data_IF_372637238217
#
_entry.id   IF_372637238217
#
_cell.length_a   1.000
_cell.length_b   1.000
_cell.length_c   1.000
_cell.angle_alpha   90.00
_cell.angle_beta   90.00
_cell.angle_gamma   90.00
#
_symmetry.space_group_name_H-M   'P 1'
#
loop_
_entity.id
_entity.type
_entity.pdbx_description
1 polymer ?
#
# COMPACT_ATOMS: atom_id res chain seq x y z
N UNK A 1 -7.48 -25.14 22.29
CA UNK A 1 -8.23 -23.89 21.87
C UNK A 1 -8.72 -24.03 20.14
N UNK A 2 -10.14 -24.10 20.21
CA UNK A 2 -10.44 -23.56 19.46
C UNK A 2 -10.13 -22.14 18.33
N UNK A 3 -9.80 -21.91 17.45
CA UNK A 3 -8.96 -21.03 16.32
C UNK A 3 -10.47 -19.59 16.98
N UNK A 4 -10.33 -18.24 17.21
CA UNK A 4 -11.20 -17.40 17.29
C UNK A 4 -10.38 -16.34 17.28
N UNK A 5 -11.17 -15.36 17.83
CA UNK A 5 -10.58 -13.74 17.79
C UNK A 5 -9.38 -13.61 19.17
N UNK A 6 -9.94 -14.13 20.05
CA UNK A 6 -9.13 -14.15 21.07
C UNK A 6 -8.23 -15.02 21.37
N UNK A 7 -8.04 -16.02 20.04
CA UNK A 7 -7.25 -17.44 20.69
C UNK A 7 -6.30 -17.54 18.84
N UNK A 8 -6.22 -16.41 18.27
CA UNK A 8 -5.69 -15.90 17.17
C UNK A 8 -3.83 -15.78 17.39
N UNK A 9 -3.12 -16.59 16.96
CA UNK A 9 -1.70 -15.60 16.84
C UNK A 9 -1.05 -14.66 16.58
N UNK A 10 -1.83 -14.18 15.16
CA UNK A 10 -1.70 -12.97 14.41
C UNK A 10 -2.38 -12.39 14.93
N UNK A 11 -2.38 -11.01 15.85
CA UNK A 11 -2.98 -9.84 15.66
C UNK A 11 -3.85 -8.92 14.77
N UNK A 12 -3.44 -9.53 13.54
CA UNK A 12 -4.57 -9.41 12.70
C UNK A 12 -5.74 -10.47 12.39
N UNK A 13 -5.79 -11.20 12.23
CA UNK A 13 -6.57 -11.91 12.44
C UNK A 13 -7.55 -11.98 13.84
N UNK A 14 -7.01 -11.44 14.98
CA UNK A 14 -7.16 -11.36 16.92
C UNK A 14 -7.87 -10.03 16.75
N UNK A 15 -7.03 -9.66 17.26
CA UNK A 15 -7.14 -7.96 17.87
C UNK A 15 -8.12 -7.32 16.36
N UNK A 16 -6.71 -7.07 15.36
CA UNK A 16 -7.66 -6.36 14.53
C UNK A 16 -8.28 -6.72 12.95
N UNK A 17 -9.12 -7.91 13.34
CA UNK A 17 -9.88 -8.92 12.42
C UNK A 17 -10.95 -7.71 11.30
N UNK A 18 -11.19 -7.38 12.19
CA UNK A 18 -12.41 -6.26 11.62
C UNK A 18 -11.52 -5.00 10.89
N UNK A 19 -10.11 -4.75 11.02
CA UNK A 19 -9.74 -3.65 9.72
C UNK A 19 -8.67 -4.47 9.09
N UNK A 20 -9.01 -5.51 9.01
CA UNK A 20 -8.25 -6.40 7.63
C UNK A 20 -8.93 -7.83 7.34
N UNK A 21 -9.84 -7.60 7.47
CA UNK A 21 -10.84 -8.62 6.50
C UNK A 21 -11.06 -8.05 5.46
N UNK A 22 -11.43 -6.68 4.69
CA UNK A 22 -11.23 -7.00 3.54
C UNK A 22 -10.40 -7.66 2.49
N UNK A 23 -9.36 -8.25 3.16
CA UNK A 23 -8.01 -8.47 2.62
C UNK A 23 -8.60 -10.32 2.56
N UNK A 24 -9.07 -10.67 3.44
CA UNK A 24 -9.02 -12.24 3.60
C UNK A 24 -9.92 -12.36 2.45
N UNK A 25 -10.60 -12.15 1.41
CA UNK A 25 -11.42 -12.49 0.28
C UNK A 25 -10.14 -12.40 -1.45
N UNK A 26 -8.50 -12.11 -0.23
CA UNK A 26 -7.66 -12.09 -1.68
C UNK A 26 -6.60 -12.93 -0.95
N UNK A 27 -6.15 -13.37 0.47
CA UNK A 27 -5.03 -13.61 0.81
C UNK A 27 -5.59 -14.74 1.92
N UNK A 28 -6.63 -15.00 2.40
CA UNK A 28 -7.02 -16.32 3.27
C UNK A 28 -6.25 -17.50 2.35
N UNK A 29 -6.40 -18.62 3.03
CA UNK A 29 -6.52 -20.60 2.15
C UNK A 29 -8.02 -20.10 1.64
N UNK A 30 -8.86 -20.02 2.04
CA UNK A 30 -9.84 -20.06 1.35
C UNK A 30 -9.81 -18.73 -0.20
N UNK A 31 -9.23 -17.64 -0.15
CA UNK A 31 -8.57 -17.27 -1.04
C UNK A 31 -7.95 -17.69 -2.19
N UNK A 32 -7.09 -18.20 -1.92
CA UNK A 32 -5.71 -19.02 -2.74
C UNK A 32 -6.53 -19.93 -3.52
N UNK A 33 -7.20 -20.60 -2.76
CA UNK A 33 -7.94 -22.29 -3.61
C UNK A 33 -8.89 -21.50 -4.31
N UNK A 34 -9.56 -20.33 -4.05
CA UNK A 34 -10.68 -19.92 -5.22
C UNK A 34 -10.01 -19.13 -6.34
N UNK A 35 -9.06 -18.37 -5.67
CA UNK A 35 -7.96 -17.97 -7.10
C UNK A 35 -7.43 -18.86 -8.27
N UNK A 36 -6.93 -20.21 -7.19
CA UNK A 36 -6.03 -21.09 -8.31
C UNK A 36 -7.92 -22.13 -8.76
N UNK A 37 -8.61 -22.25 -8.18
CA UNK A 37 -9.67 -22.57 -9.01
C UNK A 37 -10.21 -21.99 -10.43
N UNK A 38 -10.50 -20.76 -9.97
CA UNK A 38 -10.47 -19.65 -10.88
C UNK A 38 -9.65 -20.16 -12.46
N UNK A 39 -8.58 -19.55 -12.18
CA UNK A 39 -7.44 -20.13 -13.68
C UNK A 39 -7.30 -21.30 -13.77
N UNK A 40 -7.32 -22.65 -13.13
CA UNK A 40 -7.67 -23.88 -13.75
C UNK A 40 -9.09 -23.79 -14.83
N UNK A 41 -10.16 -23.16 -14.32
CA UNK A 41 -11.42 -22.56 -15.22
C UNK A 41 -11.46 -22.56 -16.25
N UNK A 42 -10.66 -21.14 -16.05
CA UNK A 42 -10.30 -20.07 -17.28
C UNK A 42 -9.31 -20.81 -18.33
N UNK A 43 -7.82 -21.09 -18.03
CA UNK A 43 -7.46 -22.24 -18.77
C UNK A 43 -8.56 -23.30 -19.08
N UNK A 44 -8.82 -23.99 -18.92
CA UNK A 44 -10.18 -25.47 -20.02
C UNK A 44 -10.85 -24.29 -20.33
N UNK A 45 -11.31 -23.33 -19.96
CA UNK A 45 -12.56 -22.56 -21.15
C UNK A 45 -11.35 -22.04 -22.72
N UNK A 46 -10.42 -21.59 -22.05
CA UNK A 46 -9.29 -21.26 -23.09
C UNK A 46 -9.14 -22.16 -24.34
N UNK A 47 -8.35 -23.68 -23.64
CA UNK A 47 -8.17 -24.73 -24.60
C UNK A 47 -8.97 -24.97 -25.41
N UNK A 48 -10.83 -25.11 -24.75
CA UNK A 48 -11.71 -25.07 -25.65
C UNK A 48 -12.26 -23.84 -26.61
N UNK A 49 -11.60 -22.86 -26.36
CA UNK A 49 -11.74 -22.10 -27.52
C UNK A 49 -10.60 -22.21 -28.46
N UNK A 50 -10.06 -23.30 -28.46
CA UNK A 50 -9.04 -23.79 -29.52
C UNK A 50 -9.54 -24.76 -30.52
N UNK A 51 -9.10 -24.62 -31.43
CA UNK A 51 -9.52 -26.05 -32.59
C UNK A 51 -8.99 -27.34 -32.10
N UNK A 52 -8.71 -27.70 -30.74
CA UNK A 52 -8.48 -29.37 -30.42
C UNK A 52 -9.17 -30.20 -30.68
N UNK A 53 -9.11 -31.07 -31.68
CA UNK A 53 -9.84 -32.24 -32.22
C UNK A 53 -11.14 -32.84 -31.06
N UNK A 54 -9.93 -32.94 -29.52
CA UNK A 54 -10.53 -33.64 -28.81
C UNK A 54 -11.82 -32.49 -27.52
N UNK A 55 -11.21 -31.54 -27.99
CA UNK A 55 -12.44 -29.96 -27.25
C UNK A 55 -13.61 -29.54 -28.28
N UNK A 56 -13.39 -29.94 -29.82
CA UNK A 56 -14.07 -29.40 -30.72
C UNK A 56 -16.11 -29.81 -30.30
N UNK A 57 -15.85 -30.45 -29.81
CA UNK A 57 -17.62 -31.00 -29.69
C UNK A 57 -18.16 -30.48 -28.12
N UNK A 58 -17.02 -29.80 -27.57
CA UNK A 58 -17.45 -29.35 -26.08
C UNK A 58 -18.25 -28.10 -26.11
N UNK A 59 -19.94 -28.00 -25.63
CA UNK A 59 -20.40 -26.83 -25.69
C UNK A 59 -20.51 -26.02 -24.98
N UNK A 60 -19.76 -24.69 -25.73
CA UNK A 60 -19.51 -23.21 -25.13
C UNK A 60 -20.50 -23.27 -24.56
N UNK A 61 -21.72 -22.71 -24.51
CA UNK A 61 -22.91 -22.19 -23.63
C UNK A 61 -22.67 -22.60 -22.57
N UNK A 62 -21.94 -24.15 -21.90
CA UNK A 62 -21.90 -24.15 -20.30
C UNK A 62 -20.56 -23.54 -19.78
N UNK A 63 -19.66 -22.64 -20.66
CA UNK A 63 -18.98 -21.82 -19.73
C UNK A 63 -19.69 -21.11 -18.69
N UNK A 64 -20.65 -20.60 -18.57
CA UNK A 64 -21.15 -19.64 -17.39
C UNK A 64 -21.11 -20.26 -16.14
N UNK A 65 -21.73 -21.99 -16.35
CA UNK A 65 -21.60 -23.29 -15.16
C UNK A 65 -20.39 -23.65 -14.75
N UNK A 66 -19.56 -23.30 -16.11
CA UNK A 66 -18.11 -23.60 -15.18
C UNK A 66 -17.64 -22.64 -14.78
N UNK A 67 -17.79 -21.54 -14.61
CA UNK A 67 -17.14 -20.18 -14.00
C UNK A 67 -17.86 -20.26 -12.79
N UNK A 68 -19.13 -20.82 -12.23
CA UNK A 68 -20.11 -20.91 -11.16
C UNK A 68 -19.10 -21.47 -10.15
N UNK A 69 -17.99 -22.59 -10.34
CA UNK A 69 -16.95 -23.13 -9.49
C UNK A 69 -16.58 -22.53 -8.57
N UNK A 70 -16.14 -21.37 -9.43
CA UNK A 70 -14.84 -19.89 -8.19
C UNK A 70 -15.91 -18.69 -7.80
N UNK A 71 -17.25 -18.32 -8.94
CA UNK A 71 -17.69 -17.26 -8.66
C UNK A 71 -18.84 -17.20 -7.15
N UNK A 72 -19.25 -18.71 -7.54
CA UNK A 72 -20.61 -19.18 -6.04
C UNK A 72 -19.06 -19.92 -4.95
N UNK A 73 -18.10 -19.71 -5.29
CA UNK A 73 -17.24 -20.84 -4.48
C UNK A 73 -17.48 -20.51 -2.48
N UNK A 74 -17.50 -21.43 -1.96
CA UNK A 74 -17.77 -21.47 -0.31
C UNK A 74 -16.66 -22.12 0.31
N UNK A 75 -16.63 -21.67 1.73
CA UNK A 75 -15.76 -22.09 2.92
C UNK A 75 -16.03 -23.81 2.53
N UNK A 76 -17.22 -24.50 2.17
CA UNK A 76 -17.21 -25.74 2.37
C UNK A 76 -17.05 -26.35 1.21
N UNK A 77 -16.70 -25.80 0.23
CA UNK A 77 -16.35 -26.30 -0.99
C UNK A 77 -14.37 -26.08 -0.66
N UNK A 78 -14.18 -24.85 0.30
CA UNK A 78 -12.15 -24.71 0.24
C UNK A 78 -12.40 -26.16 1.25
N UNK A 79 -12.87 -25.66 2.46
CA UNK A 79 -12.63 -27.22 3.16
C UNK A 79 -12.60 -28.83 2.52
N UNK A 80 -13.44 -29.19 1.98
CA UNK A 80 -13.67 -30.18 0.78
C UNK A 80 -12.41 -30.80 -0.24
N UNK A 81 -11.73 -29.08 -0.74
CA UNK A 81 -9.98 -29.39 -1.18
C UNK A 81 -9.42 -29.40 -0.23
N UNK A 82 -9.48 -29.29 0.95
CA UNK A 82 -8.39 -29.46 1.91
C UNK A 82 -8.84 -31.05 2.41
N UNK A 83 -9.89 -31.78 2.65
CA UNK A 83 -10.16 -32.83 2.98
C UNK A 83 -9.32 -34.13 1.74
N UNK A 84 -9.58 -33.56 0.60
CA UNK A 84 -8.76 -34.17 -0.79
C UNK A 84 -6.74 -34.12 -0.40
N UNK A 85 -6.61 -32.66 -0.36
CA UNK A 85 -5.30 -32.52 0.21
C UNK A 85 -4.71 -33.20 0.89
N UNK A 86 -5.67 -33.80 2.01
CA UNK A 86 -5.13 -34.33 3.19
C UNK A 86 -4.79 -35.72 2.97
N UNK A 87 -5.66 -36.26 1.92
CA UNK A 87 -5.29 -37.83 1.53
C UNK A 87 -3.66 -37.67 0.24
N UNK A 88 -3.75 -36.75 -0.65
CA UNK A 88 -2.95 -36.67 -1.52
C UNK A 88 -2.04 -36.02 -0.85
N UNK A 89 -1.51 -35.26 -0.92
CA UNK A 89 -0.56 -34.53 0.19
C UNK A 89 0.20 -33.35 -1.12
N UNK A 90 -1.11 -32.95 -1.59
CA UNK A 90 -0.75 -32.10 -3.26
C UNK A 90 -2.00 -31.07 -3.15
N UNK A 91 -1.63 -29.66 -2.95
CA UNK A 91 -2.37 -28.97 -2.58
C UNK A 91 -3.00 -28.44 -4.07
N UNK A 92 -2.39 -27.94 -5.16
CA UNK A 92 -2.60 -28.17 -6.55
C UNK A 92 -3.55 -29.29 -6.94
N UNK A 93 -3.54 -30.55 -6.65
CA UNK A 93 -4.07 -31.92 -7.38
C UNK A 93 -5.01 -31.72 -6.48
N UNK A 94 -5.05 -31.23 -5.11
CA UNK A 94 -6.50 -31.43 -4.68
C UNK A 94 -7.53 -30.15 -4.83
N UNK A 95 -6.81 -29.13 -5.77
CA UNK A 95 -8.28 -28.59 -6.58
C UNK A 95 -8.56 -28.79 -8.16
N UNK A 96 -7.14 -30.01 -8.78
CA UNK A 96 -7.83 -30.72 -9.83
C UNK A 96 -9.14 -31.56 -9.75
N UNK A 97 -8.81 -32.29 -8.38
CA UNK A 97 -9.97 -33.41 -8.25
C UNK A 97 -11.29 -33.27 -8.17
N UNK A 98 -11.12 -30.97 -6.79
CA UNK A 98 -12.38 -30.67 -6.70
C UNK A 98 -13.01 -30.20 -7.59
N UNK A 99 -11.97 -29.47 -8.94
CA UNK A 99 -13.48 -29.50 -10.23
C UNK A 99 -13.71 -30.37 -10.55
N UNK A 100 -12.91 -31.95 -10.83
CA UNK A 100 -13.48 -32.83 -11.64
C UNK A 100 -14.89 -33.30 -11.05
N UNK A 101 -14.77 -33.44 -9.57
CA UNK A 101 -16.12 -33.94 -8.46
C UNK A 101 -17.07 -32.16 -8.89
N UNK A 102 -16.93 -31.56 -9.16
CA UNK A 102 -17.97 -30.63 -9.42
C UNK A 102 -18.36 -30.67 -11.33
N UNK A 103 -17.44 -30.85 -11.86
CA UNK A 103 -18.10 -31.66 -13.07
C UNK A 103 -19.35 -32.83 -12.99
N UNK A 104 -18.92 -33.89 -12.15
CA UNK A 104 -19.32 -34.84 -11.80
C UNK A 104 -21.04 -34.62 -11.31
N UNK A 105 -21.13 -33.56 -10.33
CA UNK A 105 -22.45 -32.93 -9.91
C UNK A 105 -23.48 -32.35 -10.49
N UNK A 106 -22.66 -31.51 -11.56
CA UNK A 106 -23.19 -30.62 -12.76
C UNK A 106 -24.10 -31.67 -13.66
N UNK A 107 -23.56 -33.50 -13.97
CA UNK A 107 -24.25 -34.20 -14.58
C UNK A 107 -25.13 -35.02 -13.36
N UNK A 108 -24.82 -35.29 -12.01
CA UNK A 108 -25.74 -36.09 -11.38
C UNK A 108 -26.83 -34.94 -11.19
N UNK A 109 -27.05 -33.68 -10.98
CA UNK A 109 -27.84 -33.06 -10.69
C UNK A 109 -28.68 -32.67 -11.82
N UNK A 110 -28.67 -33.04 -13.12
CA UNK A 110 -29.00 -32.94 -14.38
C UNK A 110 -28.86 -31.79 -15.39
N UNK A 111 -27.89 -31.20 -15.00
CA UNK A 111 -27.20 -29.58 -15.30
C UNK A 111 -26.75 -30.07 -17.21
N UNK A 112 -26.37 -31.67 -17.14
CA UNK A 112 -26.00 -31.77 -18.28
C UNK A 112 -26.27 -33.20 -18.26
N UNK A 113 -26.21 -34.09 -19.86
CA UNK A 113 -26.09 -35.61 -19.78
C UNK A 113 -25.48 -36.33 -18.79
N UNK A 114 -25.92 -37.32 -18.21
CA UNK A 114 -25.05 -38.98 -17.63
C UNK A 114 -23.37 -38.59 -18.59
N UNK A 115 -22.63 -38.23 -18.01
CA UNK A 115 -21.22 -38.85 -18.47
C UNK A 115 -20.83 -37.24 -19.22
N UNK A 116 -21.39 -36.35 -19.75
CA UNK A 116 -20.95 -35.72 -20.61
C UNK A 116 -19.63 -34.85 -20.55
N UNK A 117 -18.90 -34.44 -18.76
CA UNK A 117 -17.89 -34.34 -18.82
C UNK A 117 -16.49 -35.36 -19.11
N UNK A 118 -17.10 -36.89 -19.28
CA UNK A 118 -15.67 -37.59 -18.89
C UNK A 118 -14.85 -37.64 -20.18
N UNK A 119 -15.26 -37.32 -21.49
CA UNK A 119 -14.53 -37.37 -22.39
C UNK A 119 -13.28 -36.12 -22.54
N UNK A 120 -13.33 -35.04 -21.37
CA UNK A 120 -13.30 -33.63 -21.19
C UNK A 120 -12.71 -33.27 -20.19
N UNK A 121 -12.45 -34.43 -18.89
CA UNK A 121 -12.11 -34.21 -17.67
C UNK A 121 -10.37 -34.04 -17.12
N UNK A 122 -9.92 -35.27 -18.22
CA UNK A 122 -8.21 -35.06 -18.55
C UNK A 122 -7.52 -33.73 -19.15
N UNK A 123 -8.92 -33.06 -19.61
CA UNK A 123 -8.11 -31.51 -20.06
C UNK A 123 -7.96 -30.55 -18.79
N UNK A 124 -8.48 -30.59 -17.99
CA UNK A 124 -8.04 -29.97 -16.24
C UNK A 124 -7.14 -29.95 -16.13
N UNK A 125 -6.52 -29.00 -16.04
CA UNK A 125 -4.49 -29.25 -15.56
C UNK A 125 -3.85 -29.66 -16.76
N UNK A 126 -4.34 -29.89 -18.23
CA UNK A 126 -3.70 -30.17 -19.23
C UNK A 126 -2.38 -29.42 -19.63
N UNK A 127 -1.25 -30.34 -19.74
CA UNK A 127 0.11 -29.82 -20.27
C UNK A 127 1.20 -28.72 -18.83
N UNK A 128 0.16 -28.41 -17.51
CA UNK A 128 0.38 -27.26 -16.59
C UNK A 128 1.34 -28.41 -15.68
N UNK A 129 1.87 -27.38 -15.22
CA UNK A 129 3.01 -27.55 -13.76
C UNK A 129 1.77 -26.54 -12.75
N UNK A 130 2.35 -27.11 -11.00
CA UNK A 130 1.54 -26.22 -10.21
C UNK A 130 1.98 -24.76 -10.32
N UNK A 131 2.97 -24.42 -10.56
CA UNK A 131 3.12 -23.13 -10.86
C UNK A 131 2.74 -21.92 -11.87
N UNK A 132 2.04 -23.11 -12.81
CA UNK A 132 1.42 -22.46 -14.02
C UNK A 132 0.34 -21.58 -12.89
N UNK A 133 -0.34 -22.29 -12.48
CA UNK A 133 -1.43 -22.28 -11.39
C UNK A 133 -1.46 -20.94 -10.38
N UNK A 134 0.01 -21.21 -9.32
CA UNK A 134 0.23 -20.42 -8.08
C UNK A 134 0.69 -18.88 -8.76
N UNK A 135 1.88 -19.17 -9.79
CA UNK A 135 2.04 -17.85 -10.32
C UNK A 135 1.66 -16.99 -11.51
N UNK A 136 0.18 -17.43 -11.45
CA UNK A 136 -1.02 -16.82 -12.16
C UNK A 136 -1.87 -16.69 -10.97
N UNK A 137 -2.23 -17.26 -10.08
CA UNK A 137 -3.26 -16.97 -9.05
C UNK A 137 -2.29 -15.57 -7.80
N UNK A 138 -1.40 -16.22 -7.51
CA UNK A 138 -1.26 -15.08 -6.44
C UNK A 138 -0.71 -13.45 -7.33
N UNK A 139 -0.57 -13.25 -8.05
CA UNK A 139 -0.37 -11.97 -8.82
C UNK A 139 -1.30 -11.44 -8.90
N UNK A 140 -2.89 -12.34 -9.61
CA UNK A 140 -3.62 -11.70 -9.90
C UNK A 140 -4.61 -11.76 -8.68
N UNK A 141 -4.12 -12.14 -6.95
CA UNK A 141 -4.60 -11.88 -6.09
C UNK A 141 -4.12 -10.70 -5.16
N UNK A 142 -3.06 -10.48 -5.66
CA UNK A 142 -2.22 -9.08 -5.60
C UNK A 142 -2.70 -7.76 -6.07
N UNK A 143 -2.49 -7.95 -7.14
CA UNK A 143 -3.51 -7.01 -8.30
C UNK A 143 -5.01 -6.21 -7.78
N UNK A 144 -6.07 -7.32 -7.66
CA UNK A 144 -7.33 -7.19 -7.15
C UNK A 144 -7.02 -6.71 -5.83
N UNK A 145 -6.35 -7.03 -5.14
CA UNK A 145 -6.19 -6.87 -3.54
C UNK A 145 -5.62 -5.28 -3.29
N UNK A 146 -4.73 -4.77 -3.85
CA UNK A 146 -4.44 -3.13 -4.15
C UNK A 146 -5.28 -2.33 -4.76
N UNK A 147 -6.06 -2.94 -6.01
CA UNK A 147 -7.21 -1.91 -6.60
C UNK A 147 -8.04 -1.86 -5.89
N UNK A 148 -8.79 -2.82 -5.22
CA UNK A 148 -9.72 -2.80 -4.11
C UNK A 148 -9.56 -2.65 -2.90
N UNK A 149 -8.90 -2.74 -2.14
CA UNK A 149 -8.76 -2.33 -1.11
C UNK A 149 -7.66 -1.33 -0.32
N UNK A 150 -6.28 -1.34 -1.18
CA UNK A 150 -4.80 -0.81 -0.60
C UNK A 150 -5.36 0.82 -1.09
N UNK A 151 -5.22 1.01 -2.88
CA UNK A 151 -5.45 2.04 -3.40
C UNK A 151 -6.36 2.62 -2.97
N UNK A 152 -7.69 2.49 -2.64
CA UNK A 152 -8.67 3.32 -2.13
C UNK A 152 -8.46 4.09 -0.63
N UNK A 153 -7.70 2.96 -0.23
CA UNK A 153 -7.54 3.84 1.10
C UNK A 153 -6.19 5.00 1.47
N UNK A 154 -5.27 4.84 0.32
CA UNK A 154 -4.30 5.50 0.15
C UNK A 154 -4.67 6.95 -0.08
N UNK A 155 -5.56 6.55 -1.23
CA UNK A 155 -6.50 7.63 -2.25
C UNK A 155 -7.38 8.57 -0.62
N UNK A 156 -7.84 7.85 -0.02
CA UNK A 156 -8.37 8.51 1.06
C UNK A 156 -7.71 9.39 2.17
N UNK A 157 -6.44 8.76 2.28
CA UNK A 157 -5.61 9.78 3.30
C UNK A 157 -5.18 10.91 2.49
N UNK A 158 -5.07 10.56 1.44
CA UNK A 158 -4.14 11.93 0.20
C UNK A 158 -5.57 12.51 0.31
N UNK A 159 -6.60 12.23 0.18
CA UNK A 159 -7.67 13.24 0.26
C UNK A 159 -7.79 14.43 1.65
N UNK A 160 -7.59 13.01 2.91
CA UNK A 160 -7.82 13.74 3.64
C UNK A 160 -6.68 14.79 4.07
N UNK A 161 -5.45 14.31 3.56
CA UNK A 161 -4.85 15.90 4.01
C UNK A 161 -4.24 17.02 3.03
N UNK A 162 -5.05 16.55 1.62
CA UNK A 162 -5.52 18.05 0.86
C UNK A 162 -6.42 19.11 1.00
N UNK A 163 -7.90 18.13 2.08
CA UNK A 163 -8.55 18.56 2.51
C UNK A 163 -7.87 20.11 3.82
N UNK A 164 -7.56 19.02 4.62
CA UNK A 164 -6.25 20.13 5.89
C UNK A 164 -5.25 21.15 5.27
N UNK A 165 -4.38 20.41 4.02
CA UNK A 165 -3.69 21.62 3.62
C UNK A 165 -4.16 22.64 2.68
N UNK A 166 -5.34 22.91 2.55
CA UNK A 166 -6.51 23.66 1.96
C UNK A 166 -7.35 24.38 3.39
N UNK A 167 -8.01 23.91 4.37
CA UNK A 167 -8.10 24.91 5.39
C UNK A 167 -7.27 25.21 6.54
N UNK A 168 -6.02 25.29 6.29
CA UNK A 168 -4.97 25.20 6.89
C UNK A 168 -3.53 26.47 5.88
N UNK A 169 -4.41 26.51 4.88
CA UNK A 169 -3.80 27.17 3.78
C UNK A 169 -2.56 28.79 4.33
N UNK A 170 -3.61 29.53 4.74
CA UNK A 170 -2.89 30.83 5.57
C UNK A 170 -3.28 30.74 6.98
N UNK A 171 -2.26 29.71 7.64
CA UNK A 171 -1.90 29.38 8.97
C UNK A 171 -0.46 29.45 9.38
N UNK A 172 -0.22 30.91 9.76
CA UNK A 172 1.39 30.49 9.81
C UNK A 172 1.86 29.53 10.85
N UNK A 173 3.23 29.41 10.59
CA UNK A 173 3.88 28.07 11.22
C UNK A 173 5.48 28.65 11.23
N UNK A 174 5.62 28.40 12.69
CA UNK A 174 7.16 28.36 12.84
C UNK A 174 7.81 27.23 12.33
N UNK A 175 9.06 27.51 11.14
CA UNK A 175 9.24 25.79 10.86
C UNK A 175 10.44 25.55 12.02
N UNK A 176 10.61 24.27 11.94
CA UNK A 176 12.16 24.12 12.99
C UNK A 176 13.05 23.02 11.96
N UNK A 177 14.23 23.18 11.93
CA UNK A 177 14.98 22.98 11.62
C UNK A 177 16.46 21.94 12.59
N UNK A 178 16.86 21.07 12.23
CA UNK A 178 17.77 20.73 13.39
C UNK A 178 17.15 20.87 14.96
N UNK A 179 15.56 20.59 15.13
CA UNK A 179 14.95 20.77 16.47
C UNK A 179 14.85 22.45 16.70
N UNK A 180 15.45 23.45 15.86
CA UNK A 180 15.84 24.59 16.63
C UNK A 180 14.82 25.72 15.34
N UNK A 181 13.96 26.84 15.84
CA UNK A 181 13.37 27.75 15.06
C UNK A 181 14.37 28.34 13.91
N UNK A 182 13.17 28.15 12.54
CA UNK A 182 13.82 28.67 11.59
C UNK A 182 12.74 29.65 10.77
N UNK A 183 12.59 29.83 9.46
CA UNK A 183 12.11 30.75 8.57
C UNK A 183 10.19 29.75 9.15
N UNK A 184 9.51 31.44 8.99
CA UNK A 184 8.33 30.77 9.15
C UNK A 184 7.94 29.83 8.11
N UNK A 185 6.81 29.13 8.01
CA UNK A 185 5.94 28.47 6.76
C UNK A 185 4.55 28.41 7.11
N UNK A 186 3.75 27.74 6.23
CA UNK A 186 2.57 27.72 6.26
C UNK A 186 1.75 26.19 6.40
N UNK A 187 1.15 26.03 7.70
CA UNK A 187 0.62 24.64 7.79
C UNK A 187 0.23 23.84 7.12
N UNK A 188 -0.37 24.58 6.21
CA UNK A 188 -1.34 23.91 5.35
C UNK A 188 -0.20 23.28 4.10
N UNK A 189 0.82 24.39 3.74
CA UNK A 189 1.81 23.80 2.55
C UNK A 189 2.95 22.53 3.16
N UNK A 190 3.11 22.45 4.45
CA UNK A 190 3.73 21.56 5.39
C UNK A 190 3.09 20.42 5.44
N UNK A 191 1.72 20.44 5.65
CA UNK A 191 0.73 19.19 5.44
C UNK A 191 0.62 18.72 3.60
N UNK A 192 0.64 19.83 2.34
CA UNK A 192 0.59 19.51 1.50
C UNK A 192 1.83 18.36 0.95
N UNK A 193 2.99 18.37 1.63
CA UNK A 193 4.30 17.64 1.75
C UNK A 193 3.99 16.54 1.31
N UNK A 194 3.31 15.90 2.33
CA UNK A 194 3.08 14.59 1.95
C UNK A 194 1.78 14.33 1.36
N UNK A 195 0.57 14.63 1.58
CA UNK A 195 0.12 14.42 -0.02
C UNK A 195 0.85 14.03 -1.27
N UNK A 196 1.73 15.26 -1.77
CA UNK A 196 2.23 15.26 -2.77
C UNK A 196 3.16 13.83 -3.06
N UNK A 197 3.79 13.93 -1.74
CA UNK A 197 4.84 12.48 -1.98
C UNK A 197 3.99 11.25 -2.12
N UNK A 198 2.79 10.98 -1.31
CA UNK A 198 1.98 9.64 -1.36
C UNK A 198 1.14 9.35 -2.99
N UNK A 199 0.73 10.99 -3.30
CA UNK A 199 0.07 10.92 -4.75
C UNK A 199 1.32 10.38 -5.55
N UNK A 200 2.72 10.62 -5.75
CA UNK A 200 3.74 10.87 -6.22
C UNK A 200 3.95 8.72 -5.99
N UNK A 201 4.43 8.40 -4.79
CA UNK A 201 4.49 7.00 -4.89
C UNK A 201 3.02 6.12 -5.14
N UNK A 202 2.36 6.65 -4.82
CA UNK A 202 0.83 5.72 -5.50
C UNK A 202 0.27 5.77 -6.72
N UNK A 203 1.37 6.25 -8.08
CA UNK A 203 1.26 6.81 -9.37
C UNK A 203 2.30 5.48 -9.77
N UNK A 204 3.89 5.97 -8.70
CA UNK A 204 4.71 4.92 -9.15
C UNK A 204 4.45 3.18 -8.75
N UNK A 205 3.53 2.86 -7.39
CA UNK A 205 2.92 1.79 -7.54
C UNK A 205 1.74 1.19 -8.36
N UNK A 206 1.13 2.46 -8.99
CA UNK A 206 0.30 2.01 -10.01
C UNK A 206 1.05 1.85 -11.89
N UNK A 207 1.91 2.19 -11.73
CA UNK A 207 2.68 2.04 -12.63
C UNK A 207 3.26 0.13 -12.87
N UNK A 208 3.39 -0.05 -11.50
CA UNK A 208 3.99 -1.24 -11.58
C UNK A 208 3.52 -2.30 -12.37
N UNK A 209 4.16 -3.71 -13.16
CA UNK A 209 3.60 -4.50 -14.24
C UNK A 209 3.17 -5.73 -13.43
N UNK A 210 1.94 -6.14 -13.31
CA UNK A 210 1.65 -7.57 -12.49
C UNK A 210 1.63 -8.80 -13.73
N UNK A 211 2.91 -9.18 -13.52
CA UNK A 211 3.42 -10.46 -14.17
C UNK A 211 3.08 -11.62 -13.78
N UNK A 212 3.03 -12.53 -14.51
CA UNK A 212 2.99 -14.17 -14.34
C UNK A 212 3.79 -15.33 -15.36
N UNK A 213 4.06 -16.19 -14.66
CA UNK A 213 4.51 -17.30 -15.25
C UNK A 213 3.85 -17.95 -15.94
N UNK A 214 3.65 -18.58 -16.79
CA UNK A 214 2.77 -19.40 -17.56
C UNK A 214 3.73 -20.04 -18.52
N UNK A 215 3.96 -21.66 -18.76
CA UNK A 215 4.28 -22.27 -19.40
C UNK A 215 5.13 -23.25 -19.48
N UNK A 216 4.21 -24.25 -18.52
CA UNK A 216 4.83 -25.79 -18.35
C UNK A 216 5.88 -25.81 -17.09
N UNK A 217 6.52 -27.21 -16.83
CA UNK A 217 7.66 -27.92 -15.56
C UNK A 217 8.47 -26.76 -16.15
N UNK A 218 9.36 -26.47 -16.95
CA UNK A 218 10.57 -25.25 -17.04
C UNK A 218 9.83 -24.33 -17.94
N UNK A 219 8.84 -23.50 -18.41
CA UNK A 219 8.52 -22.52 -19.23
C UNK A 219 8.76 -22.93 -20.25
N UNK A 220 8.71 -23.75 -21.36
CA UNK A 220 9.22 -24.22 -22.61
C UNK A 220 7.99 -24.97 -23.17
N UNK A 221 6.63 -24.71 -22.67
CA UNK A 221 5.50 -25.49 -23.23
C UNK A 221 5.95 -27.08 -23.37
N UNK A 222 7.06 -27.36 -22.75
CA UNK A 222 7.34 -28.79 -23.16
C UNK A 222 6.44 -30.11 -23.59
N UNK A 223 4.92 -30.27 -22.21
CA UNK A 223 3.97 -31.39 -22.50
C UNK A 223 3.07 -30.37 -23.42
N UNK A 224 2.47 -29.42 -23.48
CA UNK A 224 1.65 -28.91 -25.10
C UNK A 224 2.06 -28.93 -26.50
N UNK A 225 3.67 -28.78 -26.36
CA UNK A 225 4.36 -28.90 -27.83
C UNK A 225 4.18 -30.25 -28.28
N UNK A 226 4.92 -31.22 -27.03
CA UNK A 226 4.76 -32.75 -27.27
C UNK A 226 3.60 -33.17 -28.15
N UNK A 227 2.20 -32.70 -27.28
CA UNK A 227 0.60 -33.26 -27.28
C UNK A 227 0.12 -32.54 -28.93
N UNK A 228 0.48 -31.64 -28.86
CA UNK A 228 0.12 -30.52 -30.24
C UNK A 228 1.22 -29.64 -30.77
N UNK A 229 2.36 -30.18 -31.80
CA UNK A 229 3.12 -29.70 -31.86
C UNK A 229 3.07 -28.41 -33.24
N UNK A 230 1.66 -28.29 -33.85
CA UNK A 230 1.18 -27.29 -34.53
C UNK A 230 0.44 -26.57 -34.04
N UNK A 231 0.37 -25.95 -32.52
CA UNK A 231 -0.21 -24.67 -32.14
C UNK A 231 1.38 -23.93 -31.72
N UNK A 232 0.66 -22.61 -31.78
CA UNK A 232 1.86 -21.64 -31.22
C UNK A 232 1.46 -21.47 -29.47
N UNK A 233 2.23 -22.67 -29.01
CA UNK A 233 1.78 -22.36 -27.47
C UNK A 233 2.47 -20.90 -26.72
N UNK A 234 3.05 -20.12 -27.17
CA UNK A 234 3.79 -19.19 -26.66
C UNK A 234 2.46 -17.58 -26.94
N UNK A 235 2.08 -17.63 -27.98
CA UNK A 235 0.88 -16.76 -28.39
C UNK A 235 -0.15 -17.79 -27.47
N UNK A 236 -0.51 -18.53 -27.57
CA UNK A 236 -1.62 -19.15 -26.54
C UNK A 236 -1.17 -18.42 -25.18
N UNK A 237 -0.15 -18.48 -24.50
CA UNK A 237 0.00 -17.87 -23.52
C UNK A 237 0.26 -16.78 -23.07
N UNK A 238 0.42 -15.90 -24.00
CA UNK A 238 -0.05 -14.61 -24.07
C UNK A 238 -1.26 -14.34 -23.83
N UNK A 239 -2.23 -14.70 -24.93
CA UNK A 239 -3.24 -14.08 -24.98
C UNK A 239 -4.29 -14.92 -23.65
N UNK A 240 -3.76 -16.01 -22.83
CA UNK A 240 -4.23 -16.64 -21.89
C UNK A 240 -4.60 -15.61 -20.75
N UNK A 241 -2.79 -15.20 -20.64
CA UNK A 241 -2.59 -14.62 -19.08
C UNK A 241 -3.37 -13.03 -19.16
N UNK A 242 -3.17 -12.37 -20.33
CA UNK A 242 -3.70 -10.92 -20.73
C UNK A 242 -5.11 -11.12 -20.77
N UNK A 243 -5.70 -11.90 -21.59
CA UNK A 243 -7.08 -11.59 -22.10
C UNK A 243 -8.07 -12.37 -20.68
N UNK A 244 -7.63 -12.95 -20.10
CA UNK A 244 -8.46 -14.35 -19.28
C UNK A 244 -8.29 -13.31 -17.83
N UNK A 245 -6.90 -12.99 -17.69
CA UNK A 245 -6.48 -13.30 -16.42
C UNK A 245 -5.47 -11.20 -15.96
N UNK A 246 -6.16 -10.71 -17.07
CA UNK A 246 -5.84 -9.77 -17.07
C UNK A 246 -4.33 -9.17 -16.77
N UNK A 247 -3.12 -9.90 -16.65
CA UNK A 247 -1.71 -9.68 -16.43
C UNK A 247 -0.65 -9.99 -17.45
N UNK A 248 0.56 -9.71 -17.17
CA UNK A 248 1.42 -10.17 -18.24
C UNK A 248 1.86 -11.06 -18.00
N UNK A 249 2.03 -12.03 -19.36
CA UNK A 249 3.11 -13.23 -19.61
C UNK A 249 4.48 -12.98 -19.30
N UNK A 250 5.34 -13.07 -18.58
CA UNK A 250 6.78 -13.38 -18.48
C UNK A 250 7.39 -14.51 -19.74
N UNK A 251 8.01 -13.92 -20.70
CA UNK A 251 8.61 -14.29 -21.26
C UNK A 251 9.51 -15.53 -21.41
N UNK A 252 10.38 -15.33 -20.46
CA UNK A 252 11.61 -16.48 -20.30
C UNK A 252 11.72 -16.23 -18.75
N UNK A 253 11.41 -17.24 -18.36
CA UNK A 253 11.33 -18.42 -17.03
C UNK A 253 11.77 -19.20 -16.59
N UNK A 254 12.13 -20.25 -15.45
CA UNK A 254 12.29 -21.24 -14.91
C UNK A 254 10.68 -22.02 -14.73
N UNK A 255 10.55 -22.82 -14.00
CA UNK A 255 9.31 -23.41 -13.61
C UNK A 255 8.53 -22.52 -13.13
N UNK A 256 8.93 -21.05 -12.03
CA UNK A 256 8.50 -20.43 -11.40
C UNK A 256 9.02 -19.07 -12.14
N UNK A 257 8.03 -17.93 -11.79
CA UNK A 257 8.21 -16.71 -12.04
C UNK A 257 9.66 -16.20 -11.81
N UNK A 258 10.12 -14.88 -12.31
CA UNK A 258 11.75 -14.15 -11.81
C UNK A 258 11.29 -13.37 -10.37
N UNK A 259 9.92 -12.95 -10.45
CA UNK A 259 9.49 -12.33 -9.07
C UNK A 259 10.11 -11.05 -8.82
N UNK A 260 10.91 -10.57 -10.29
CA UNK A 260 11.51 -9.07 -10.12
C UNK A 260 10.32 -8.04 -10.19
N UNK A 261 9.00 -8.00 -10.55
CA UNK A 261 7.77 -6.79 -10.68
C UNK A 261 7.31 -7.32 -9.72
N UNK A 262 7.02 -8.15 -9.21
CA UNK A 262 6.26 -8.56 -7.43
C UNK A 262 7.58 -7.89 -6.36
N UNK A 263 8.67 -7.94 -6.67
CA UNK A 263 9.62 -7.14 -5.71
C UNK A 263 9.17 -5.61 -5.33
N UNK A 264 9.67 -5.27 -7.39
CA UNK A 264 9.08 -4.12 -7.53
C UNK A 264 7.84 -3.30 -6.67
N UNK A 265 6.49 -3.98 -6.97
CA UNK A 265 5.99 -3.86 -6.28
C UNK A 265 5.74 -3.66 -4.76
N UNK A 266 6.13 -4.68 -3.70
CA UNK A 266 6.68 -4.45 -2.43
C UNK A 266 7.48 -3.46 -2.03
N UNK A 267 8.29 -3.42 -3.09
CA UNK A 267 9.44 -2.35 -2.60
C UNK A 267 8.39 -0.35 -2.65
N UNK A 268 7.41 -0.55 -4.20
CA UNK A 268 6.67 0.82 -3.91
C UNK A 268 5.92 1.04 -2.78
N UNK A 269 5.25 -0.22 -2.43
CA UNK A 269 4.49 -0.51 -1.01
C UNK A 269 5.28 0.21 -0.21
N UNK A 270 6.38 -0.16 0.27
CA UNK A 270 7.32 0.40 1.40
C UNK A 270 7.44 1.69 1.50
N UNK A 271 7.60 2.05 0.42
CA UNK A 271 7.88 3.92 0.19
C UNK A 271 6.82 4.42 0.84
N UNK A 272 5.42 4.16 0.02
CA UNK A 272 4.69 4.50 0.87
C UNK A 272 4.48 4.75 2.35
N UNK A 273 4.78 3.10 2.89
CA UNK A 273 4.41 3.03 4.62
C UNK A 273 5.67 4.43 5.07
N UNK A 274 6.72 4.50 4.25
CA UNK A 274 7.83 5.02 4.83
C UNK A 274 7.18 6.61 4.70
N UNK A 275 6.46 7.21 3.89
CA UNK A 275 5.80 8.68 4.06
C UNK A 275 5.18 8.55 4.86
N UNK A 276 4.23 7.91 5.21
CA UNK A 276 3.47 7.76 6.54
C UNK A 276 3.75 7.63 7.57
N UNK A 277 4.88 6.76 8.08
CA UNK A 277 5.52 6.83 8.86
C UNK A 277 6.49 8.59 9.08
N UNK A 278 6.47 8.95 7.74
CA UNK A 278 7.18 10.44 8.59
C UNK A 278 6.53 11.32 9.00
N UNK A 279 5.32 11.37 8.37
CA UNK A 279 3.64 11.82 8.77
C UNK A 279 3.66 11.83 10.18
N UNK A 280 3.28 10.69 10.53
CA UNK A 280 2.96 10.01 11.78
C UNK A 280 3.91 10.81 12.99
N UNK A 281 5.11 11.00 13.02
CA UNK A 281 6.14 11.64 13.52
C UNK A 281 6.05 12.88 13.43
N UNK A 282 5.55 13.36 12.32
CA UNK A 282 5.63 15.03 12.69
C UNK A 282 4.30 15.26 13.13
N UNK A 283 2.90 14.67 13.24
CA UNK A 283 1.86 15.00 13.89
C UNK A 283 2.16 14.58 15.25
N UNK A 284 2.92 13.59 15.63
CA UNK A 284 3.15 13.17 16.80
C UNK A 284 3.82 14.29 17.34
N UNK A 285 4.48 15.03 17.09
CA UNK A 285 5.75 16.40 17.37
C UNK A 285 4.66 17.38 17.46
N UNK A 286 4.09 17.77 16.19
CA UNK A 286 3.17 18.92 16.70
C UNK A 286 2.05 18.68 17.83
N UNK A 287 1.52 17.47 18.07
CA UNK A 287 0.58 17.40 19.15
C UNK A 287 1.39 17.68 20.62
N UNK A 288 2.41 17.01 20.59
CA UNK A 288 3.83 17.53 22.18
C UNK A 288 4.65 18.65 21.78
N UNK A 289 3.82 19.47 20.73
CA UNK A 289 4.47 21.18 20.89
C UNK A 289 2.75 21.90 20.97
N UNK A 290 1.96 21.17 21.51
CA UNK A 290 0.42 21.71 21.39
C UNK A 290 0.36 22.62 20.38
N UNK A 291 0.56 22.31 19.14
CA UNK A 291 0.34 22.84 17.96
C UNK A 291 -1.35 22.33 17.51
N UNK A 292 -1.76 21.09 18.04
CA UNK A 292 -2.52 20.03 17.77
C UNK A 292 -3.20 19.71 19.16
N UNK A 293 -4.16 19.83 19.97
CA UNK A 293 -5.68 19.24 20.56
C UNK A 293 -5.83 17.73 19.95
N UNK A 294 -6.10 16.97 20.38
CA UNK A 294 -6.98 15.93 19.92
C UNK A 294 -8.57 15.85 20.83
N UNK A 295 -9.45 15.44 19.93
CA UNK A 295 -10.52 15.11 20.50
C UNK A 295 -10.92 14.03 21.32
N UNK A 296 -11.80 14.66 22.57
CA UNK A 296 -11.97 13.58 23.46
C UNK A 296 -13.02 12.95 23.07
N UNK A 297 -13.37 11.56 23.19
CA UNK A 297 -14.73 10.71 23.09
C UNK A 297 -15.07 10.59 24.42
N UNK A 298 -16.32 10.96 24.65
CA UNK A 298 -16.97 10.89 26.28
C UNK A 298 -16.90 8.94 26.37
N UNK A 299 -15.99 8.89 27.26
CA UNK A 299 -15.89 7.37 27.99
C UNK A 299 -14.66 6.84 27.73
N UNK A 300 -13.97 7.90 26.98
CA UNK A 300 -12.56 7.06 26.49
C UNK A 300 -11.34 7.58 27.39
N UNK A 301 -10.72 6.61 28.43
CA UNK A 301 -9.64 6.43 29.33
C UNK A 301 -8.20 6.90 28.61
N UNK A 302 -8.01 8.24 28.50
CA UNK A 302 -6.79 8.44 28.18
C UNK A 302 -5.59 8.08 28.66
N UNK A 303 -5.30 7.99 30.13
CA UNK A 303 -4.57 7.25 30.31
C UNK A 303 -4.62 6.71 31.92
N UNK A 304 -4.25 5.40 32.19
CA UNK A 304 -4.70 4.72 33.27
C UNK A 304 -4.43 5.39 34.60
N UNK A 305 -3.32 6.58 35.06
CA UNK A 305 -2.91 7.22 36.00
C UNK A 305 -3.37 8.39 35.65
N UNK A 306 -3.35 9.48 34.60
CA UNK A 306 -3.56 10.92 34.82
C UNK A 306 -4.80 11.10 33.55
N UNK A 307 -5.82 11.20 34.17
CA UNK A 307 -7.12 11.37 33.44
C UNK A 307 -6.87 12.87 32.07
N UNK A 308 -6.31 13.25 32.32
CA UNK A 308 -6.13 14.78 31.91
C UNK A 308 -5.34 14.44 30.63
N UNK A 309 -4.52 13.61 30.23
CA UNK A 309 -3.48 13.32 29.40
C UNK A 309 -4.68 12.59 28.12
N UNK A 310 -3.95 12.73 27.41
CA UNK A 310 -4.81 12.27 25.94
C UNK A 310 -3.62 11.95 24.96
N UNK A 311 -2.94 11.08 25.24
CA UNK A 311 -1.94 10.05 24.26
C UNK A 311 -2.26 10.70 22.51
N UNK A 312 -1.29 10.28 21.83
CA UNK A 312 -1.74 10.54 20.18
C UNK A 312 -1.70 8.89 19.63
N UNK A 313 -2.10 8.06 20.38
CA UNK A 313 -1.89 6.64 20.22
C UNK A 313 -2.14 5.75 18.85
N UNK A 314 -3.17 6.69 17.97
CA UNK A 314 -3.46 6.43 16.79
C UNK A 314 -2.51 6.36 16.03
N UNK A 315 -1.55 7.74 16.08
CA UNK A 315 -0.22 7.88 15.34
C UNK A 315 0.92 6.53 15.28
N UNK A 316 1.01 6.62 16.65
CA UNK A 316 1.89 5.14 17.44
C UNK A 316 1.80 3.83 17.18
N UNK A 317 0.32 3.76 16.94
CA UNK A 317 0.12 1.98 16.26
C UNK A 317 0.10 2.64 14.34
N UNK A 318 -0.19 3.28 14.03
CA UNK A 318 0.20 3.05 12.68
C UNK A 318 1.90 2.78 12.28
N UNK A 319 2.91 3.77 12.99
CA UNK A 319 4.10 3.99 12.88
C UNK A 319 4.63 2.13 13.05
N UNK A 320 4.06 1.94 14.58
CA UNK A 320 4.59 0.42 14.54
C UNK A 320 4.22 -0.89 13.94
N UNK A 321 2.70 -0.89 13.03
CA UNK A 321 2.27 -1.63 12.28
C UNK A 321 3.16 -1.75 10.94
N UNK A 322 3.44 -0.03 10.35
CA UNK A 322 3.90 -0.01 9.10
C UNK A 322 5.61 -0.33 9.49
N UNK A 323 5.96 -0.15 10.56
CA UNK A 323 8.15 -1.03 10.52
C UNK A 323 7.59 -2.50 10.49
N UNK A 324 6.55 -3.21 10.85
CA UNK A 324 6.59 -4.44 10.39
C UNK A 324 5.96 -4.83 9.24
N UNK A 325 5.25 -4.25 8.62
CA UNK A 325 4.88 -4.36 7.09
C UNK A 325 6.09 -3.85 6.10
N UNK A 326 6.80 -3.29 6.58
CA UNK A 326 7.80 -2.74 6.01
C UNK A 326 9.15 -4.05 6.34
N UNK A 327 9.44 -4.45 7.61
CA UNK A 327 10.77 -5.98 7.04
C UNK A 327 10.00 -6.12 6.32
N UNK A 328 8.78 -7.22 6.19
CA UNK A 328 8.18 -8.35 5.64
C UNK A 328 8.49 -8.05 4.27
N UNK A 329 7.45 -6.93 4.15
CA UNK A 329 7.88 -6.48 2.36
C UNK A 329 9.42 -6.67 1.61
N UNK A 330 10.50 -5.78 2.69
CA UNK A 330 11.75 -5.78 2.60
C UNK A 330 12.34 -7.36 1.99
N UNK A 331 11.85 -8.79 3.14
CA UNK A 331 12.20 -9.79 3.00
C UNK A 331 11.88 -10.43 1.65
N UNK A 332 10.16 -10.24 1.31
CA UNK A 332 9.91 -10.82 0.43
C UNK A 332 10.42 -10.22 -1.03
N UNK A 333 10.69 -8.97 -1.06
CA UNK A 333 11.12 -8.33 -2.32
C UNK A 333 12.86 -8.50 -2.28
N UNK A 334 13.37 -8.77 -1.34
CA UNK A 334 14.82 -9.79 -1.51
C UNK A 334 15.16 -11.01 -1.71
N UNK A 335 13.78 -11.92 -1.14
CA UNK A 335 13.70 -13.58 -1.14
C UNK A 335 13.42 -13.85 -2.68
N UNK A 336 12.04 -13.77 -3.34
CA UNK A 336 11.80 -14.43 -4.36
C UNK A 336 12.17 -13.90 -5.05
N UNK A 337 13.25 -13.44 -5.67
CA UNK A 337 14.20 -13.67 -6.84
C UNK A 337 15.40 -14.71 -7.04
N UNK A 338 15.24 -15.31 -5.71
CA UNK A 338 16.41 -16.08 -5.30
C UNK A 338 16.22 -17.14 -5.36
N UNK A 339 15.94 -18.07 -5.79
CA UNK A 339 15.58 -19.86 -6.32
C UNK A 339 16.76 -20.18 -6.64
N UNK A 340 16.73 -21.99 -6.71
CA UNK A 340 17.84 -22.90 -6.60
C UNK A 340 17.69 -23.28 -7.91
N UNK A 341 18.39 -23.21 -9.13
CA UNK A 341 18.15 -24.02 -10.70
C UNK A 341 16.90 -23.95 -10.98
N UNK A 342 15.68 -24.90 -11.63
CA UNK A 342 14.42 -24.35 -11.93
C UNK A 342 13.66 -24.01 -10.70
N UNK A 343 13.87 -24.65 -9.38
CA UNK A 343 12.97 -24.51 -8.56
C UNK A 343 13.33 -24.73 -7.02
N UNK A 344 13.17 -24.39 -6.02
CA UNK A 344 12.94 -24.93 -4.96
C UNK A 344 11.81 -24.08 -3.71
N UNK A 345 11.18 -24.73 -2.58
CA UNK A 345 10.43 -24.65 -2.08
C UNK A 345 9.84 -23.58 -1.26
N UNK A 346 11.01 -22.84 -1.48
CA UNK A 346 10.77 -21.67 -0.36
C UNK A 346 9.98 -20.29 -0.94
N UNK A 347 9.80 -20.25 -1.94
CA UNK A 347 9.02 -19.21 -2.45
C UNK A 347 7.48 -19.63 -2.22
N UNK A 348 6.78 -21.28 -2.22
CA UNK A 348 5.44 -21.39 -1.95
C UNK A 348 5.47 -21.16 -0.16
N UNK A 349 6.96 -21.22 0.36
CA UNK A 349 6.26 -20.72 1.97
C UNK A 349 5.77 -19.44 2.12
N UNK A 350 7.28 -18.36 1.60
CA UNK A 350 7.31 -17.42 2.25
C UNK A 350 5.62 -16.44 1.33
N UNK A 351 5.47 -16.87 0.30
CA UNK A 351 4.28 -16.38 -0.53
C UNK A 351 3.32 -16.18 0.32
N UNK A 352 2.91 -17.43 1.24
CA UNK A 352 1.37 -17.55 1.80
C UNK A 352 1.58 -16.29 3.05
N UNK A 353 2.31 -15.44 3.23
CA UNK A 353 2.73 -14.51 4.22
C UNK A 353 2.53 -12.92 3.62
N UNK A 354 2.22 -12.69 2.34
CA UNK A 354 1.45 -11.70 1.71
C UNK A 354 0.69 -10.97 2.21
N UNK A 355 -0.27 -11.40 2.43
CA UNK A 355 -1.35 -11.09 3.81
C UNK A 355 -1.19 -10.49 4.75
N UNK A 356 -0.34 -10.78 5.75
CA UNK A 356 0.76 -10.19 6.46
C UNK A 356 1.19 -8.90 6.17
N UNK A 357 2.01 -8.51 5.99
CA UNK A 357 2.54 -6.88 5.56
C UNK A 357 1.29 -5.92 5.08
N UNK A 358 0.48 -6.41 4.31
CA UNK A 358 -0.74 -5.57 3.79
C UNK A 358 -1.75 -5.26 4.60
N UNK A 359 -1.94 -7.05 5.49
CA UNK A 359 -2.76 -6.21 6.18
C UNK A 359 -2.24 -5.38 7.96
N UNK A 360 -1.01 -5.20 8.04
CA UNK A 360 -0.51 -4.05 8.67
C UNK A 360 -0.42 -2.57 8.10
N UNK A 361 -0.64 -2.87 7.05
CA UNK A 361 -0.29 -1.31 6.22
C UNK A 361 -1.56 -0.87 6.42
N UNK A 362 -2.87 -1.17 5.71
CA UNK A 362 -4.17 -1.39 5.95
C UNK A 362 -4.53 -0.58 7.50
N UNK A 363 -4.24 -1.91 8.26
CA UNK A 363 -4.52 -1.33 9.89
C UNK A 363 -3.76 0.23 10.32
N UNK A 364 -2.89 0.58 9.83
CA UNK A 364 -2.23 1.41 9.91
C UNK A 364 -2.41 3.16 9.18
N UNK A 365 -3.34 2.55 8.10
CA UNK A 365 -3.72 3.88 7.53
C UNK A 365 -4.74 4.15 7.68
N UNK A 366 -5.28 3.31 8.35
CA UNK A 366 -6.93 3.43 9.14
C UNK A 366 -6.72 3.98 10.15
N UNK A 367 -5.39 4.19 11.22
CA UNK A 367 -5.18 4.35 12.67
C UNK A 367 -4.17 5.80 12.17
N UNK A 368 -3.73 6.01 10.96
CA UNK A 368 -3.50 7.55 10.35
C UNK A 368 -5.04 8.38 10.34
N UNK A 369 -5.52 7.94 9.71
CA UNK A 369 -6.53 8.52 9.06
C UNK A 369 -8.11 9.01 10.35
N UNK A 370 -7.72 7.96 11.67
CA UNK A 370 -8.28 7.71 12.73
C UNK A 370 -7.77 9.19 13.20
N UNK A 371 -6.07 9.03 13.70
CA UNK A 371 -5.39 10.13 14.76
C UNK A 371 -5.73 11.67 13.76
N UNK A 372 -5.67 11.84 12.55
CA UNK A 372 -5.71 13.01 11.86
C UNK A 372 -7.51 13.71 12.05
N UNK A 373 -8.77 12.89 12.18
CA UNK A 373 -9.97 13.38 11.89
C UNK A 373 -10.30 13.43 13.65
N UNK A 374 -9.11 13.23 14.90
CA UNK A 374 -9.09 13.86 15.95
C UNK A 374 -8.72 15.06 16.30
N UNK A 375 -7.62 15.64 15.28
CA UNK A 375 -7.04 16.93 15.51
C UNK A 375 -8.06 17.87 15.73
N UNK A 376 -7.62 19.03 16.53
CA UNK A 376 -8.15 20.36 16.70
C UNK A 376 -6.78 21.68 17.21
N UNK A 377 -6.91 22.10 15.23
CA UNK A 377 -5.72 22.84 15.47
C UNK A 377 -5.74 23.99 16.91
N UNK A 378 -4.50 24.06 17.28
CA UNK A 378 -4.37 25.36 18.24
C UNK A 378 -3.65 26.25 18.22
N UNK A 379 -4.21 27.02 17.24
CA UNK A 379 -3.62 28.78 16.75
C UNK A 379 -3.02 29.39 17.94
N UNK A 380 -3.61 29.59 19.23
CA UNK A 380 -2.81 30.44 20.40
C UNK A 380 -1.43 29.77 20.61
N UNK A 381 -1.05 28.46 20.36
CA UNK A 381 -0.08 27.94 20.50
C UNK A 381 1.33 27.84 19.67
N UNK A 382 0.36 28.07 18.11
CA UNK A 382 1.35 28.63 16.73
C UNK A 382 1.80 30.07 16.96
N UNK A 383 0.62 30.76 17.23
CA UNK A 383 1.06 32.41 17.17
C UNK A 383 2.00 33.08 18.21
N UNK A 384 1.98 32.23 19.38
CA UNK A 384 2.92 32.20 20.69
C UNK A 384 4.41 32.01 20.37
N UNK A 385 4.52 30.56 19.42
CA UNK A 385 6.05 30.41 19.33
C UNK A 385 6.44 31.64 17.94
N UNK A 386 5.46 31.73 16.99
CA UNK A 386 5.70 33.52 16.21
C UNK A 386 6.33 34.11 16.94
N UNK A 387 5.54 34.55 17.93
CA UNK A 387 5.54 36.21 18.73
C UNK A 387 6.68 35.92 19.54
N UNK A 388 7.39 34.77 19.95
CA UNK A 388 8.45 34.27 20.85
C UNK A 388 9.41 34.31 19.99
N UNK A 389 9.75 34.75 18.69
CA UNK A 389 11.07 33.72 18.08
C UNK A 389 10.65 34.77 16.92
N UNK A 390 11.01 36.21 17.66
CA UNK A 390 11.47 37.70 16.28
C UNK A 390 12.68 37.17 15.70
N UNK A 391 13.89 36.85 15.70
CA UNK A 391 14.82 36.56 15.23
C UNK A 391 14.78 36.03 14.19
N UNK A 392 13.73 34.90 13.14
CA UNK A 392 13.45 34.46 12.29
C UNK A 392 13.49 35.51 11.24
N UNK A 393 13.09 36.41 11.21
CA UNK A 393 12.72 37.52 10.20
C UNK A 393 14.03 38.25 10.28
N UNK A 394 15.34 38.27 10.67
CA UNK A 394 16.94 38.47 10.07
C UNK A 394 17.10 37.72 9.02
N UNK A 395 16.86 37.06 8.65
CA UNK A 395 16.70 36.28 7.29
C UNK A 395 16.34 37.48 5.76
N UNK A 396 14.74 37.91 6.10
CA UNK A 396 14.06 38.77 5.26
C UNK A 396 14.92 39.79 5.46
N UNK A 397 15.28 40.60 6.39
CA UNK A 397 16.20 41.65 6.48
C UNK A 397 17.58 41.51 5.73
N UNK A 398 17.74 40.54 5.93
CA UNK A 398 19.50 40.51 5.53
C UNK A 398 19.04 40.43 4.13
N UNK A 399 18.11 39.85 3.20
CA UNK A 399 17.71 39.97 1.73
C UNK A 399 17.17 41.32 1.41
N UNK A 400 16.52 41.98 2.26
CA UNK A 400 16.05 43.42 1.57
C UNK A 400 17.38 44.17 1.57
N UNK A 401 18.32 43.94 2.87
CA UNK A 401 19.80 44.92 2.30
C UNK A 401 20.72 44.30 1.65
N UNK A 402 20.57 43.20 1.05
CA UNK A 402 21.65 43.05 0.30
C UNK A 402 20.97 43.48 -1.26
N UNK A 403 19.45 43.20 -1.35
CA UNK A 403 19.19 44.26 -2.68
C UNK A 403 19.04 45.43 -2.45
N UNK A 404 19.21 46.00 -1.51
CA UNK A 404 19.92 47.73 -1.35
C UNK A 404 21.51 47.80 -1.53
N UNK A 405 21.66 46.75 -1.78
CA UNK A 405 23.43 46.89 -1.52
C UNK A 405 23.84 47.72 -0.29
N UNK A 406 23.23 47.37 0.50
CA UNK A 406 23.83 47.90 1.94
C UNK A 406 25.12 47.05 2.17
N UNK A 407 25.67 47.38 3.41
CA UNK A 407 27.35 47.51 3.59
C UNK A 407 27.21 46.30 4.34
N UNK A 408 27.86 45.18 4.15
CA UNK A 408 27.88 43.97 5.07
C UNK A 408 26.60 43.23 5.94
N UNK A 409 25.66 42.82 5.44
CA UNK A 409 24.73 42.72 5.91
C UNK A 409 24.18 41.71 6.83
N UNK A 410 24.67 41.34 6.51
CA UNK A 410 25.01 39.48 7.34
C UNK A 410 25.74 40.13 8.42
N UNK A 411 26.96 40.71 9.28
CA UNK A 411 27.12 41.32 10.16
C UNK A 411 26.78 42.25 10.86
N UNK A 412 25.89 43.44 10.67
CA UNK A 412 25.22 44.28 11.17
C UNK A 412 24.12 43.45 12.09
N UNK A 413 23.37 42.30 10.87
CA UNK A 413 22.70 41.32 11.51
C UNK A 413 22.63 40.71 13.09
N UNK A 414 24.14 39.91 12.68
CA UNK A 414 25.25 38.94 13.58
C UNK A 414 25.27 39.78 14.79
N UNK A 415 25.53 41.06 14.89
CA UNK A 415 25.62 41.84 16.32
C UNK A 415 24.77 42.45 16.76
N UNK A 416 23.44 42.21 16.35
CA UNK A 416 22.07 41.82 16.61
C UNK A 416 21.54 40.94 17.12
N UNK A 417 21.90 39.34 16.41
CA UNK A 417 21.34 38.44 16.44
C UNK A 417 22.10 37.58 17.64
N UNK A 418 23.14 37.89 18.50
CA UNK A 418 24.38 37.16 18.95
C UNK A 418 24.78 37.51 20.13
N UNK A 419 23.58 38.10 20.74
CA UNK A 419 23.41 38.87 22.22
C UNK A 419 22.76 38.00 22.70
N UNK A 420 23.15 36.87 24.07
CA UNK A 420 22.69 36.58 24.71
C UNK A 420 20.83 37.05 25.59
N UNK A 421 20.26 37.89 24.68
CA UNK A 421 18.89 38.47 25.01
C UNK A 421 18.09 37.82 24.02
N UNK A 422 16.78 37.83 24.46
CA UNK A 422 15.77 37.12 23.91
C UNK A 422 15.76 38.86 22.74
N UNK A 423 15.60 38.54 21.77
CA UNK A 423 14.72 39.13 20.24
C UNK A 423 13.90 39.11 20.50
N UNK A 424 13.24 40.48 20.47
CA UNK A 424 12.05 41.01 20.14
C UNK A 424 11.81 42.04 18.74
N UNK A 425 10.36 42.49 19.19
CA UNK A 425 10.23 42.97 17.56
C UNK A 425 10.52 44.57 17.79
N UNK A 426 10.16 44.95 18.81
CA UNK A 426 11.44 46.24 19.51
C UNK A 426 12.69 46.38 19.34
N UNK A 427 13.22 45.54 19.95
CA UNK A 427 14.92 45.76 19.36
C UNK A 427 15.01 45.46 17.65
N UNK A 428 14.16 44.89 17.06
CA UNK A 428 14.11 44.48 15.37
C UNK A 428 14.40 45.43 14.77
N UNK A 429 12.80 46.68 15.55
CA UNK A 429 12.27 47.60 14.91
C UNK A 429 13.40 48.99 15.17
N UNK A 430 13.90 48.80 16.61
CA UNK A 430 14.83 49.78 16.97
C UNK A 430 16.48 49.79 16.39
N UNK A 431 16.51 48.45 15.67
CA UNK A 431 17.96 48.13 15.02
C UNK A 431 17.42 48.90 13.54
N UNK A 432 16.12 48.76 13.07
CA UNK A 432 15.85 49.04 11.22
C UNK A 432 15.79 50.46 11.21
N UNK A 433 15.26 50.93 12.46
CA UNK A 433 15.63 52.79 12.35
C UNK A 433 16.83 53.28 12.53
N UNK A 434 17.78 52.58 13.05
CA UNK A 434 19.24 52.98 12.92
C UNK A 434 20.28 52.78 11.32
N UNK A 435 19.30 52.12 10.25
CA UNK A 435 20.00 51.86 9.03
C UNK A 435 19.99 52.58 7.98
N UNK A 436 20.99 53.10 7.31
CA UNK A 436 21.40 54.16 6.68
C UNK A 436 20.57 53.65 5.38
N UNK A 437 19.28 53.60 5.13
CA UNK A 437 18.98 53.38 4.07
C UNK A 437 17.24 54.36 3.68
N UNK A 438 16.86 54.53 2.73
CA UNK A 438 15.50 55.12 2.19
C UNK A 438 14.42 54.81 3.15
N UNK A 439 13.67 55.92 3.82
CA UNK A 439 12.35 56.09 4.68
C UNK A 439 11.53 54.83 4.13
N UNK A 440 11.24 54.38 2.26
CA UNK A 440 10.31 53.50 1.83
C UNK A 440 11.01 52.27 2.12
N UNK A 441 12.94 52.05 2.41
CA UNK A 441 12.96 50.48 2.66
C UNK A 441 12.90 50.28 3.92
N UNK A 442 12.71 51.19 5.05
CA UNK A 442 12.58 50.85 6.26
C UNK A 442 11.13 50.72 6.43
N UNK A 443 10.21 51.70 5.88
CA UNK A 443 8.69 51.27 6.02
C UNK A 443 8.44 49.53 5.15
N UNK A 444 8.59 48.79 4.70
CA UNK A 444 8.90 47.76 4.23
C UNK A 444 9.59 46.65 5.21
N UNK A 445 10.73 47.06 5.60
CA UNK A 445 11.58 46.49 6.74
C UNK A 445 10.82 46.19 7.81
N UNK A 446 9.77 47.38 8.60
CA UNK A 446 9.50 47.32 9.68
C UNK A 446 7.85 46.94 9.07
N UNK A 447 7.47 46.66 8.35
CA UNK A 447 6.27 45.66 8.02
C UNK A 447 6.65 43.90 8.02
N UNK A 448 7.37 43.48 7.78
CA UNK A 448 7.79 42.20 8.73
C UNK A 448 7.73 41.72 9.55
N UNK A 449 6.96 40.58 9.68
CA UNK A 449 6.44 39.89 11.10
C UNK A 449 6.85 38.38 10.77
N UNK A 450 6.87 37.85 11.66
CA UNK A 450 7.01 36.05 11.80
C UNK A 450 6.25 35.43 10.78
N UNK A 451 4.65 36.18 11.28
CA UNK A 451 3.37 35.84 10.35
C UNK A 451 2.97 35.92 9.24
N UNK A 452 3.85 37.57 8.15
CA UNK A 452 3.50 37.49 7.29
C UNK A 452 4.84 36.98 6.14
N UNK A 453 6.27 36.56 7.05
CA UNK A 453 7.22 36.20 6.37
C UNK A 453 7.42 34.44 6.03
N UNK A 454 5.85 34.30 5.05
CA UNK A 454 6.08 32.79 5.03
C UNK A 454 5.95 32.45 3.91
N UNK A 455 6.43 33.20 2.88
CA UNK A 455 6.62 33.17 1.16
C UNK A 455 5.29 32.62 0.33
N UNK A 456 5.06 32.07 -0.44
CA UNK A 456 3.68 32.55 -1.19
C UNK A 456 3.13 30.91 -0.85
#
# INVERSE_FOLDING_TARGET
MTLNLLTAISPIDGRYRSKAEPLAEYFSEYALIRYRIRVEIEYFITLCELPLPQLSSFDKSLFPMLRSIYETFTVAGAQRVKDIESITNHDVKAVEYYIKEQLDAFSSAGNVPAGYFEPYKEFIHFGLTSQDINNTSVPLSIKEALEKVFYPQIEELISQLESYADEWKDVAMLAKTHGQPASPTRLGKEVMVFAYRLREQLNLLKSCRFTAKFGGATGNYNAHHVAYPEYDWREFGNRFVSEKLGLEREQYTTQISNYDHLGSIFDAIRRINTIIIDLDRDFWMYISMEYFKQKIKAGEVGSSAMPHKVNPIDFENSEGNLGISNAILQFLAAKLPVSRLQRDLTDSTVLRNIGTPLGHSVIAVQSTLKGLRKLILNSAALQRDLDNTWAVVAEAIQTILRREAYPHPYEALKALTRTNTKMTEAAIHDFIRTLDVSDKVKAELLAITPDNYTGI
#
